data_IF_015205391335
#
_entry.id   IF_015205391335
#
_cell.length_a   1.000
_cell.length_b   1.000
_cell.length_c   1.000
_cell.angle_alpha   90.00
_cell.angle_beta   90.00
_cell.angle_gamma   90.00
#
_symmetry.space_group_name_H-M   'P 1'
#
loop_
_entity.id
_entity.type
_entity.pdbx_description
1 polymer ?
#
# COMPACT_ATOMS: atom_id res chain seq x y z
N UNK A 1 -25.40 -51.04 -4.36
CA UNK A 1 -25.35 -49.92 -5.09
C UNK A 1 -24.21 -49.05 -5.40
N UNK A 2 -24.02 -47.54 -5.42
CA UNK A 2 -23.02 -47.11 -5.70
C UNK A 2 -22.89 -45.96 -4.37
N UNK A 3 -24.62 -46.08 -3.63
CA UNK A 3 -24.23 -45.69 -2.37
C UNK A 3 -24.08 -46.26 -1.12
N UNK A 4 -24.52 -47.86 -1.36
CA UNK A 4 -24.16 -48.68 0.20
C UNK A 4 -22.62 -48.77 -0.07
N UNK A 5 -21.64 -48.38 -1.43
CA UNK A 5 -20.54 -48.26 -1.00
C UNK A 5 -19.99 -47.69 -0.72
N UNK A 6 -20.49 -46.37 -0.94
CA UNK A 6 -19.90 -44.71 -0.10
C UNK A 6 -20.49 -44.77 1.25
N UNK A 7 -21.73 -45.44 1.62
CA UNK A 7 -21.75 -45.32 3.29
C UNK A 7 -21.33 -46.52 4.11
N UNK A 8 -20.76 -47.83 3.75
CA UNK A 8 -20.07 -48.74 4.05
C UNK A 8 -18.55 -47.96 4.35
N UNK A 9 -17.87 -47.12 3.32
CA UNK A 9 -16.40 -46.48 3.40
C UNK A 9 -16.76 -45.79 4.65
N UNK A 10 -17.47 -44.95 4.24
CA UNK A 10 -17.75 -43.58 5.30
C UNK A 10 -17.82 -43.94 6.64
N UNK A 11 -19.03 -45.07 7.09
CA UNK A 11 -18.69 -45.86 8.70
C UNK A 11 -17.53 -46.36 8.58
N UNK A 12 -16.91 -47.53 7.99
CA UNK A 12 -15.66 -47.91 8.57
C UNK A 12 -14.45 -47.34 8.52
N UNK A 13 -14.28 -46.57 7.57
CA UNK A 13 -12.94 -45.85 7.47
C UNK A 13 -13.27 -44.29 8.22
N UNK A 14 -14.00 -43.42 8.28
CA UNK A 14 -14.35 -42.00 8.51
C UNK A 14 -15.27 -42.01 10.13
N UNK A 15 -15.57 -42.97 10.38
CA UNK A 15 -16.92 -43.00 11.01
C UNK A 15 -18.21 -41.67 11.25
N UNK A 16 -18.35 -42.11 10.14
CA UNK A 16 -19.55 -40.61 9.59
C UNK A 16 -20.51 -41.17 8.93
N UNK A 17 -21.47 -40.67 8.81
CA UNK A 17 -22.83 -41.14 7.97
C UNK A 17 -23.01 -40.26 7.35
N UNK A 18 -23.95 -40.28 5.97
CA UNK A 18 -24.28 -39.80 4.74
C UNK A 18 -25.54 -38.63 5.51
N UNK A 19 -26.13 -37.89 5.20
CA UNK A 19 -26.56 -36.89 5.87
C UNK A 19 -28.06 -37.33 4.54
N UNK A 20 -29.33 -37.49 5.34
CA UNK A 20 -30.38 -38.11 4.74
C UNK A 20 -30.78 -37.07 3.50
N UNK A 21 -30.55 -35.86 3.36
CA UNK A 21 -30.93 -35.18 2.11
C UNK A 21 -29.82 -34.40 1.60
N UNK A 22 -29.14 -35.03 0.23
CA UNK A 22 -28.52 -34.16 -0.54
C UNK A 22 -28.26 -34.53 -1.94
N UNK A 23 -28.11 -33.13 -2.63
CA UNK A 23 -28.02 -33.49 -4.26
C UNK A 23 -26.89 -33.80 -5.09
N UNK A 24 -26.86 -35.12 -5.40
CA UNK A 24 -25.56 -35.75 -5.94
C UNK A 24 -24.91 -34.40 -6.84
N UNK A 25 -23.98 -33.47 -6.93
CA UNK A 25 -23.20 -32.80 -8.11
C UNK A 25 -21.78 -33.34 -8.56
N UNK A 26 -21.58 -33.26 -9.92
CA UNK A 26 -20.48 -33.36 -10.24
C UNK A 26 -19.35 -32.97 -9.53
N UNK A 27 -18.02 -33.88 -9.14
CA UNK A 27 -16.50 -33.47 -8.53
C UNK A 27 -16.53 -31.98 -9.39
N UNK A 28 -16.11 -31.96 -10.59
CA UNK A 28 -16.33 -30.71 -11.01
C UNK A 28 -16.67 -29.49 -10.27
N UNK A 29 -17.19 -29.66 -9.33
CA UNK A 29 -18.20 -28.61 -9.09
C UNK A 29 -17.37 -27.72 -7.64
N UNK A 30 -16.32 -29.16 -7.12
CA UNK A 30 -16.26 -29.05 -6.02
C UNK A 30 -16.87 -29.07 -4.50
N UNK A 31 -16.17 -28.68 -3.64
CA UNK A 31 -16.56 -28.39 -2.34
C UNK A 31 -16.35 -27.34 -1.71
N UNK A 32 -17.27 -26.31 -0.98
CA UNK A 32 -17.27 -25.37 -0.23
C UNK A 32 -16.58 -25.35 1.00
N UNK A 33 -15.61 -25.22 1.93
CA UNK A 33 -14.91 -25.35 3.26
C UNK A 33 -14.15 -24.33 3.49
N UNK A 34 -14.70 -23.66 4.67
CA UNK A 34 -13.56 -22.71 5.28
C UNK A 34 -13.39 -21.43 4.24
N UNK A 35 -14.24 -20.93 3.27
CA UNK A 35 -13.87 -19.85 2.68
C UNK A 35 -12.70 -20.05 1.56
N UNK A 36 -12.81 -21.45 1.05
CA UNK A 36 -12.39 -22.54 -0.26
C UNK A 36 -13.05 -23.06 -0.90
N UNK A 37 -13.47 -23.27 -2.04
CA UNK A 37 -13.50 -23.97 -2.72
C UNK A 37 -12.49 -25.69 -3.08
N UNK A 38 -12.86 -26.43 -2.64
CA UNK A 38 -12.06 -27.31 -2.32
C UNK A 38 -12.33 -28.59 -3.77
N UNK A 39 -11.06 -28.57 -4.75
CA UNK A 39 -11.30 -29.11 -6.19
C UNK A 39 -10.56 -30.57 -5.75
N UNK A 40 -10.52 -31.69 -6.45
CA UNK A 40 -9.22 -32.51 -6.15
C UNK A 40 -8.10 -32.41 -6.21
N UNK A 41 -7.64 -31.23 -7.56
CA UNK A 41 -5.75 -31.02 -7.16
C UNK A 41 -6.03 -29.93 -6.59
N UNK A 42 -7.08 -29.05 -6.52
CA UNK A 42 -6.73 -27.44 -6.38
C UNK A 42 -7.95 -26.89 -5.62
N UNK A 43 -7.45 -25.76 -4.57
CA UNK A 43 -7.85 -25.13 -4.21
C UNK A 43 -8.47 -23.62 -4.70
N UNK A 44 -9.50 -23.05 -4.79
CA UNK A 44 -9.82 -22.47 -5.30
C UNK A 44 -10.67 -21.06 -3.35
N UNK A 45 -10.33 -19.53 -4.14
CA UNK A 45 -11.11 -18.88 -2.85
C UNK A 45 -12.51 -18.51 -3.68
N UNK A 46 -13.41 -18.46 -2.37
CA UNK A 46 -15.02 -18.48 -2.73
C UNK A 46 -15.41 -17.44 -2.91
N UNK A 47 -15.73 -16.66 -3.74
CA UNK A 47 -16.57 -15.24 -4.59
C UNK A 47 -16.61 -14.37 -3.29
N UNK A 48 -17.01 -14.88 -2.55
CA UNK A 48 -17.94 -13.60 -1.34
C UNK A 48 -16.51 -13.42 -0.09
N UNK A 49 -15.40 -14.37 -0.28
CA UNK A 49 -14.14 -13.38 0.58
C UNK A 49 -13.76 -12.80 -0.53
N UNK A 50 -13.66 -12.75 -1.95
CA UNK A 50 -13.19 -11.87 -2.72
C UNK A 50 -14.05 -10.53 -2.95
N UNK A 51 -15.54 -10.47 -2.84
CA UNK A 51 -16.09 -9.62 -2.42
C UNK A 51 -16.01 -8.95 -1.47
N UNK A 52 -16.03 -9.46 -0.47
CA UNK A 52 -15.40 -8.65 1.06
C UNK A 52 -14.26 -8.21 1.05
N UNK A 53 -13.50 -8.23 0.40
CA UNK A 53 -11.83 -7.83 0.41
C UNK A 53 -12.26 -6.47 -0.86
N UNK A 54 -12.93 -6.66 -1.58
CA UNK A 54 -12.76 -5.69 -2.68
C UNK A 54 -14.09 -4.55 -2.21
N UNK A 55 -14.66 -4.78 -1.10
CA UNK A 55 -15.83 -3.76 -0.39
C UNK A 55 -14.92 -3.04 0.31
N UNK A 56 -14.28 -3.58 1.17
CA UNK A 56 -13.41 -3.28 2.24
C UNK A 56 -12.01 -2.45 1.43
N UNK A 57 -11.63 -2.77 0.46
CA UNK A 57 -10.62 -1.68 -0.43
C UNK A 57 -11.36 -0.57 -0.97
N UNK A 58 -12.56 -0.38 -1.38
CA UNK A 58 -13.09 0.78 -1.76
C UNK A 58 -13.73 1.41 -0.80
N UNK A 59 -13.98 1.17 0.54
CA UNK A 59 -14.17 2.06 1.58
C UNK A 59 -12.83 2.70 1.94
N UNK A 60 -11.48 1.60 2.32
CA UNK A 60 -10.23 2.33 2.33
C UNK A 60 -9.80 3.26 0.62
N UNK A 61 -10.34 3.18 -0.13
CA UNK A 61 -9.97 4.51 -0.97
C UNK A 61 -10.33 5.21 -1.18
N UNK A 62 -11.99 5.53 -0.44
CA UNK A 62 -12.96 7.15 -0.16
C UNK A 62 -12.10 7.42 0.94
N UNK A 63 -11.27 7.23 1.84
CA UNK A 63 -10.64 7.30 3.18
C UNK A 63 -9.43 8.13 2.87
N UNK A 64 -9.05 7.59 1.75
CA UNK A 64 -7.03 7.00 1.62
C UNK A 64 -6.92 8.66 0.25
N UNK A 65 -7.91 8.35 -0.25
CA UNK A 65 -8.00 9.24 -1.88
C UNK A 65 -8.68 10.17 -2.12
N UNK A 66 -8.20 11.45 -2.62
CA UNK A 66 -9.18 12.13 -2.57
C UNK A 66 -8.77 12.91 -3.88
N UNK A 67 -10.08 12.71 -4.76
CA UNK A 67 -10.04 13.07 -6.44
C UNK A 67 -9.84 14.51 -6.85
N UNK A 68 -8.72 15.45 -6.70
CA UNK A 68 -9.31 16.38 -8.05
C UNK A 68 -9.17 16.88 -8.99
N UNK A 69 -9.49 17.84 -9.57
CA UNK A 69 -9.80 18.27 -11.21
C UNK A 69 -8.23 18.20 -12.35
N UNK A 70 -7.17 18.07 -11.04
CA UNK A 70 -5.78 18.08 -12.00
C UNK A 70 -4.90 17.04 -10.97
N UNK A 71 -5.34 17.03 -9.82
CA UNK A 71 -4.52 16.01 -8.81
C UNK A 71 -5.17 15.57 -8.10
N UNK A 72 -4.31 13.76 -7.65
CA UNK A 72 -5.02 12.98 -6.89
C UNK A 72 -4.25 13.31 -5.80
N UNK A 73 -4.90 13.00 -4.62
CA UNK A 73 -4.36 12.97 -3.17
C UNK A 73 -4.50 12.61 -2.46
N UNK A 74 -3.12 11.22 -2.10
CA UNK A 74 -3.13 10.12 -1.25
C UNK A 74 -3.15 11.12 0.55
N UNK A 75 -3.32 10.22 1.03
CA UNK A 75 -3.48 10.74 2.63
C UNK A 75 -2.84 9.70 3.22
N UNK A 76 -1.12 9.51 3.90
CA UNK A 76 -0.61 8.70 4.92
C UNK A 76 -0.77 8.76 6.14
N UNK A 77 -2.03 8.21 6.34
CA UNK A 77 -2.87 8.41 8.39
C UNK A 77 -1.54 6.79 8.21
N UNK A 78 -0.97 6.94 9.92
CA UNK A 78 -0.03 5.55 9.64
C UNK A 78 -0.78 4.55 10.17
N UNK A 79 -2.01 5.12 11.08
CA UNK A 79 -3.00 4.15 11.80
C UNK A 79 -3.93 3.85 10.57
N UNK A 80 -4.25 4.18 10.07
CA UNK A 80 -5.31 3.38 9.05
C UNK A 80 -4.49 2.80 7.92
N UNK A 81 -3.46 3.15 7.56
CA UNK A 81 -2.31 2.17 6.77
C UNK A 81 -1.67 1.03 7.68
N UNK A 82 -2.06 0.99 8.69
CA UNK A 82 -1.56 -0.33 9.77
C UNK A 82 -2.43 -0.77 9.53
N UNK A 83 -4.14 -0.62 9.86
CA UNK A 83 -4.98 -1.38 9.55
C UNK A 83 -5.39 -2.10 8.49
N UNK A 84 -4.73 -1.58 7.50
CA UNK A 84 -5.15 -1.66 5.98
C UNK A 84 -4.17 -3.05 5.72
N UNK A 85 -2.50 -2.82 6.32
CA UNK A 85 -1.68 -3.71 5.71
C UNK A 85 -2.45 -4.86 6.85
N UNK A 86 -2.08 -5.12 8.00
CA UNK A 86 -2.93 -5.91 8.26
C UNK A 86 -3.96 -6.95 7.93
N UNK A 87 -5.24 -5.83 7.25
CA UNK A 87 -6.29 -6.49 6.44
C UNK A 87 -5.77 -7.29 5.56
N UNK A 88 -5.40 -6.92 4.38
CA UNK A 88 -4.21 -7.14 3.31
C UNK A 88 -3.29 -8.50 3.88
N UNK A 89 -2.60 -8.55 4.47
CA UNK A 89 -1.98 -9.66 5.73
C UNK A 89 -2.95 -10.83 5.76
N UNK A 90 -3.62 -10.61 6.12
CA UNK A 90 -5.04 -11.91 6.60
C UNK A 90 -5.27 -12.49 5.26
N UNK A 91 -5.85 -11.84 4.19
CA UNK A 91 -6.13 -11.92 3.05
C UNK A 91 -5.46 -12.95 2.03
N UNK A 92 -4.23 -11.81 2.10
CA UNK A 92 -2.56 -12.98 1.29
C UNK A 92 -2.51 -14.03 1.97
N UNK A 93 -2.49 -14.43 3.81
CA UNK A 93 -2.28 -15.65 3.67
C UNK A 93 -3.32 -16.53 3.49
N UNK A 94 -4.83 -16.41 3.69
CA UNK A 94 -5.78 -17.11 3.29
C UNK A 94 -5.92 -17.51 1.84
N UNK A 95 -5.06 -16.40 0.80
CA UNK A 95 -5.40 -16.64 -0.37
C UNK A 95 -3.41 -17.43 -0.98
N UNK A 96 -2.49 -17.55 -0.31
CA UNK A 96 -1.15 -18.28 -0.32
C UNK A 96 -1.61 -19.72 -0.07
N UNK A 97 -2.99 -20.71 0.24
CA UNK A 97 -3.32 -21.84 -0.07
C UNK A 97 -4.16 -22.07 -0.48
N UNK A 98 -4.55 -21.26 -1.81
CA UNK A 98 -5.22 -20.70 -2.70
C UNK A 98 -4.36 -20.60 -4.49
N UNK A 99 -5.21 -21.11 -5.22
CA UNK A 99 -4.67 -20.81 -7.01
C UNK A 99 -5.44 -19.34 -7.04
N UNK A 100 -4.43 -18.40 -6.67
CA UNK A 100 -4.87 -17.13 -6.15
C UNK A 100 -3.87 -16.06 -7.25
N UNK A 101 -3.11 -16.48 -7.81
CA UNK A 101 -2.07 -15.81 -8.75
C UNK A 101 -3.00 -14.79 -9.63
N UNK A 102 -3.84 -15.13 -10.65
CA UNK A 102 -4.23 -13.97 -11.33
C UNK A 102 -5.13 -13.31 -10.90
N UNK A 103 -5.51 -14.20 -9.24
CA UNK A 103 -6.76 -12.87 -8.70
C UNK A 103 -5.68 -11.76 -7.84
N UNK A 104 -4.78 -11.84 -7.45
CA UNK A 104 -4.26 -11.37 -6.45
C UNK A 104 -3.53 -10.07 -7.59
N UNK A 105 -2.91 -10.26 -8.87
CA UNK A 105 -2.52 -9.28 -9.98
C UNK A 105 -4.07 -8.89 -10.26
N UNK A 106 -5.46 -9.25 -10.41
CA UNK A 106 -6.30 -8.41 -10.87
C UNK A 106 -6.74 -7.50 -9.71
N UNK A 107 -7.00 -8.30 -8.55
CA UNK A 107 -7.13 -6.93 -7.51
C UNK A 107 -6.30 -5.83 -7.33
N UNK A 108 -4.89 -5.73 -7.41
CA UNK A 108 -3.65 -4.89 -7.43
C UNK A 108 -3.96 -3.60 -8.64
N UNK A 109 -4.30 -4.56 -10.01
CA UNK A 109 -4.30 -4.09 -10.98
C UNK A 109 -5.85 -2.88 -10.69
N UNK A 110 -6.63 -3.12 -10.04
CA UNK A 110 -8.26 -3.00 -10.29
C UNK A 110 -8.27 -1.27 -8.95
N UNK A 111 -7.44 -1.88 -8.22
CA UNK A 111 -6.84 -1.04 -7.01
C UNK A 111 -5.33 -0.56 -7.11
N UNK A 112 -4.91 0.13 -8.22
CA UNK A 112 -3.80 0.59 -8.20
C UNK A 112 -3.44 1.48 -7.28
N UNK A 113 -4.34 2.35 -6.70
CA UNK A 113 -3.87 3.32 -5.08
C UNK A 113 -2.91 2.85 -4.42
N UNK A 114 -3.16 1.27 -3.91
CA UNK A 114 -2.46 0.59 -3.39
C UNK A 114 -0.92 0.36 -3.21
N UNK A 115 -0.62 0.92 -4.67
CA UNK A 115 0.92 0.97 -4.79
C UNK A 115 1.40 2.18 -4.27
N UNK A 116 0.67 3.08 -3.92
CA UNK A 116 1.33 4.21 -3.25
C UNK A 116 1.51 3.95 -1.94
N UNK A 117 1.23 3.01 -1.27
CA UNK A 117 1.55 2.69 0.07
C UNK A 117 2.35 1.53 0.54
N UNK A 118 2.26 0.51 -0.85
CA UNK A 118 2.46 -0.88 -0.63
C UNK A 118 3.43 -1.49 -1.84
N UNK A 119 4.22 -1.77 -1.69
CA UNK A 119 4.97 -2.57 -2.81
C UNK A 119 4.57 -4.17 -2.21
N UNK A 120 4.08 -4.84 -3.53
CA UNK A 120 3.79 -6.36 -3.61
C UNK A 120 4.54 -7.58 -4.23
N UNK A 121 4.62 -8.54 -3.87
CA UNK A 121 5.13 -9.54 -4.36
C UNK A 121 3.93 -10.82 -4.31
N UNK A 122 3.51 -10.92 -5.96
CA UNK A 122 2.41 -11.76 -6.20
C UNK A 122 2.91 -12.88 -6.28
N UNK A 123 4.37 -13.24 -5.84
CA UNK A 123 4.27 -15.10 -6.12
C UNK A 123 4.76 -15.25 -4.23
N UNK A 124 5.39 -14.18 -3.35
CA UNK A 124 5.10 -14.39 -2.34
C UNK A 124 4.19 -14.15 -1.06
N UNK A 125 3.30 -13.71 -1.99
CA UNK A 125 2.42 -13.09 -1.51
C UNK A 125 2.25 -12.26 -0.28
N UNK A 126 3.32 -11.24 -0.69
CA UNK A 126 4.31 -10.47 0.13
C UNK A 126 3.89 -8.55 0.29
N UNK A 127 3.49 -8.37 1.52
CA UNK A 127 3.42 -6.60 1.38
C UNK A 127 4.42 -5.78 2.28
N UNK A 128 4.95 -4.65 1.53
CA UNK A 128 6.04 -4.43 2.41
C UNK A 128 5.55 -2.53 2.40
N UNK A 129 5.31 -1.85 3.56
CA UNK A 129 4.89 -0.83 3.64
C UNK A 129 6.10 0.23 3.26
N UNK A 130 5.83 1.12 2.37
CA UNK A 130 6.55 2.08 1.27
C UNK A 130 6.30 3.43 2.75
N UNK A 131 5.53 3.46 3.41
CA UNK A 131 5.83 4.72 4.49
C UNK A 131 6.04 4.47 5.68
N UNK A 132 7.02 3.03 5.92
CA UNK A 132 7.90 2.73 7.05
C UNK A 132 9.77 2.40 6.49
N UNK A 133 10.51 3.22 6.94
CA UNK A 133 11.61 2.99 6.31
C UNK A 133 12.11 2.22 7.38
N UNK A 134 13.29 1.06 7.00
CA UNK A 134 13.95 0.01 7.64
C UNK A 134 14.52 0.65 9.23
N UNK A 135 14.39 0.16 10.26
CA UNK A 135 15.52 0.16 11.38
C UNK A 135 16.38 0.83 11.35
N UNK A 136 17.58 0.50 10.49
CA UNK A 136 18.73 0.60 10.28
C UNK A 136 19.15 2.14 9.81
N UNK A 137 17.75 2.96 9.09
CA UNK A 137 18.31 4.34 9.20
C UNK A 137 18.23 5.13 10.30
N UNK A 138 19.10 5.24 10.72
CA UNK A 138 19.52 6.66 11.69
C UNK A 138 19.99 8.05 11.78
N UNK A 139 20.20 8.15 10.48
CA UNK A 139 20.22 10.03 10.02
C UNK A 139 19.01 10.44 9.42
N UNK A 140 19.08 11.50 9.63
CA UNK A 140 17.73 12.74 8.83
C UNK A 140 18.42 12.34 7.33
N UNK A 141 19.46 13.12 6.61
CA UNK A 141 19.54 12.11 5.35
C UNK A 141 19.17 11.32 4.41
N UNK A 142 19.46 10.10 5.57
CA UNK A 142 19.17 8.72 5.06
C UNK A 142 17.45 8.28 4.97
N UNK A 143 16.84 9.17 5.94
CA UNK A 143 15.42 9.03 6.17
C UNK A 143 15.25 9.73 4.58
N UNK A 144 15.48 11.07 4.41
CA UNK A 144 15.54 11.78 2.92
C UNK A 144 15.70 10.78 1.83
N UNK A 145 16.75 9.93 1.33
CA UNK A 145 17.04 9.36 0.27
C UNK A 145 16.41 8.23 0.59
N UNK A 146 15.42 7.61 1.29
CA UNK A 146 14.95 6.44 1.33
C UNK A 146 13.53 7.31 0.69
N UNK A 147 12.88 8.25 1.48
CA UNK A 147 11.49 8.04 0.48
C UNK A 147 12.08 9.13 -0.94
N UNK A 148 13.35 10.02 -1.00
CA UNK A 148 13.25 10.39 -2.67
C UNK A 148 13.64 8.89 -3.36
N UNK A 149 13.80 7.72 -3.21
CA UNK A 149 14.35 6.82 -3.94
C UNK A 149 12.23 6.02 -3.81
N UNK A 150 11.86 6.11 -2.68
CA UNK A 150 10.23 5.77 -2.99
C UNK A 150 9.53 6.61 -3.52
N UNK A 151 9.47 7.87 -4.13
CA UNK A 151 8.75 8.36 -4.36
C UNK A 151 9.95 9.28 -5.52
N UNK A 152 10.00 8.54 -6.56
CA UNK A 152 11.39 8.81 -7.37
C UNK A 152 10.40 9.83 -8.63
N UNK A 153 10.85 10.85 -9.22
CA UNK A 153 10.35 11.72 -9.84
C UNK A 153 9.29 12.62 -9.23
N UNK A 154 9.13 12.77 -7.65
CA UNK A 154 8.40 13.56 -7.04
C UNK A 154 9.38 14.52 -6.42
N UNK A 155 8.67 15.92 -6.21
CA UNK A 155 9.21 17.37 -5.26
C UNK A 155 9.07 16.65 -4.10
N UNK A 156 9.98 16.75 -3.65
CA UNK A 156 10.28 16.05 -2.08
C UNK A 156 10.08 16.71 -0.87
N UNK A 157 9.20 17.44 -0.29
CA UNK A 157 9.16 18.31 0.77
C UNK A 157 9.06 17.61 2.23
N UNK A 158 10.58 17.87 2.07
CA UNK A 158 11.27 17.04 3.68
C UNK A 158 11.37 18.21 4.77
N UNK A 159 10.32 17.52 5.88
CA UNK A 159 10.29 18.81 7.04
C UNK A 159 11.76 18.36 8.18
N UNK A 160 11.96 19.39 8.38
CA UNK A 160 13.10 19.10 9.06
C UNK A 160 12.95 20.57 10.29
N UNK A 161 12.29 20.15 11.80
CA UNK A 161 11.97 21.29 12.50
C UNK A 161 10.84 22.11 11.52
N UNK A 162 11.20 23.69 11.60
CA UNK A 162 10.91 24.74 11.24
C UNK A 162 10.79 24.88 9.94
N UNK A 163 11.62 23.95 8.94
CA UNK A 163 11.89 24.37 7.49
C UNK A 163 11.68 22.89 7.05
N UNK A 164 10.93 23.15 5.55
CA UNK A 164 11.61 22.76 4.26
C UNK A 164 12.66 22.32 3.72
N UNK A 165 13.26 21.04 3.79
CA UNK A 165 14.70 20.97 3.19
C UNK A 165 14.67 19.78 1.77
N UNK A 166 15.50 20.33 1.30
CA UNK A 166 16.45 20.01 -0.31
C UNK A 166 17.74 19.14 -0.16
N UNK A 167 17.92 18.19 -0.33
CA UNK A 167 18.92 17.39 -0.11
C UNK A 167 20.30 16.76 -1.55
N UNK A 168 19.14 17.16 -2.33
CA UNK A 168 19.24 16.27 -3.90
C UNK A 168 19.71 17.38 -4.62
N UNK A 169 20.87 17.31 -5.59
CA UNK A 169 20.92 17.92 -7.09
C UNK A 169 20.14 17.75 -8.06
N UNK A 170 19.00 16.79 -7.80
CA UNK A 170 18.35 16.35 -8.59
C UNK A 170 16.98 17.58 -8.34
N UNK A 171 16.98 18.22 -7.37
CA UNK A 171 15.79 19.24 -7.09
C UNK A 171 16.64 20.85 -7.20
N UNK A 172 17.52 20.94 -8.47
CA UNK A 172 18.27 22.15 -8.44
C UNK A 172 17.22 22.92 -9.24
N UNK A 173 17.02 22.09 -10.27
CA UNK A 173 16.38 23.01 -11.19
C UNK A 173 14.72 23.66 -10.59
N UNK A 174 13.49 22.46 -10.43
CA UNK A 174 12.64 22.88 -9.63
C UNK A 174 12.66 23.94 -8.39
N UNK A 175 13.78 23.88 -7.51
CA UNK A 175 14.14 24.60 -6.10
C UNK A 175 14.47 26.28 -6.87
N UNK A 176 15.13 26.13 -8.38
CA UNK A 176 15.31 27.54 -8.97
C UNK A 176 13.91 28.44 -9.30
N UNK A 177 12.81 27.48 -10.03
CA UNK A 177 12.01 27.43 -10.64
C UNK A 177 10.94 28.36 -9.66
N UNK A 178 11.22 27.82 -8.58
CA UNK A 178 9.75 28.06 -7.03
C UNK A 178 10.80 29.33 -6.33
N UNK A 179 11.54 29.76 -6.58
CA UNK A 179 12.67 30.97 -6.60
C UNK A 179 13.22 30.45 -5.49
N UNK A 180 13.70 29.14 -4.50
CA UNK A 180 14.70 28.97 -4.03
C UNK A 180 16.05 29.42 -3.96
N UNK A 181 16.91 29.71 -2.85
CA UNK A 181 18.39 30.19 -3.43
C UNK A 181 19.39 29.11 -2.59
N UNK A 182 20.48 28.94 -3.54
CA UNK A 182 21.22 27.49 -2.92
C UNK A 182 22.06 28.16 -1.75
N UNK A 183 21.35 27.09 -0.75
CA UNK A 183 22.17 27.53 0.85
C UNK A 183 23.49 27.02 0.74
N UNK A 184 24.60 27.72 1.63
CA UNK A 184 25.60 27.65 1.66
C UNK A 184 26.17 26.12 2.22
N UNK A 185 27.17 25.88 2.27
CA UNK A 185 27.76 24.07 2.45
C UNK A 185 27.46 24.60 4.28
N UNK A 186 27.10 22.78 4.72
CA UNK A 186 26.40 22.47 6.00
C UNK A 186 26.82 21.83 6.35
N UNK A 187 27.03 20.97 7.10
CA UNK A 187 27.38 19.75 7.73
C UNK A 187 26.39 18.99 7.70
N UNK A 188 24.77 19.57 7.36
CA UNK A 188 23.98 17.90 7.66
C UNK A 188 23.62 18.45 5.69
N UNK A 189 24.47 19.05 5.02
CA UNK A 189 24.33 18.46 2.98
C UNK A 189 22.85 19.60 2.65
N UNK A 190 22.30 20.30 3.20
CA UNK A 190 21.00 20.84 3.13
C UNK A 190 21.66 21.85 2.27
N UNK A 191 20.56 21.59 0.52
CA UNK A 191 21.28 22.42 -0.06
C UNK A 191 20.07 23.87 -0.97
N UNK A 192 18.65 23.46 -0.53
CA UNK A 192 17.53 24.37 -0.52
C UNK A 192 16.68 24.25 0.31
N UNK A 193 15.69 25.21 1.07
CA UNK A 193 14.48 25.08 1.85
C UNK A 193 13.75 26.42 2.28
N UNK A 194 12.60 26.05 2.71
CA UNK A 194 11.83 27.29 2.93
C UNK A 194 11.12 26.87 4.12
N UNK A 195 10.76 27.63 4.95
CA UNK A 195 9.50 28.31 6.28
C UNK A 195 8.87 27.31 6.42
N UNK A 196 8.03 26.33 7.03
CA UNK A 196 6.96 25.92 6.81
C UNK A 196 5.55 26.34 7.05
N UNK A 197 5.28 27.28 7.31
CA UNK A 197 4.58 28.16 6.89
C UNK A 197 4.18 28.65 6.03
N UNK A 198 5.25 28.79 5.12
CA UNK A 198 4.92 29.40 3.80
C UNK A 198 4.72 27.93 2.70
N UNK A 199 4.32 26.98 3.40
CA UNK A 199 4.27 25.23 3.00
C UNK A 199 2.98 25.90 1.54
N UNK A 200 1.89 26.44 1.87
CA UNK A 200 0.74 26.54 0.77
C UNK A 200 1.59 27.21 -0.18
N UNK A 201 2.14 28.28 -0.21
CA UNK A 201 2.38 29.38 -0.85
C UNK A 201 3.47 28.16 -2.16
N UNK A 202 4.46 27.50 -1.60
CA UNK A 202 5.70 26.82 -2.49
C UNK A 202 4.89 25.85 -3.07
N UNK A 203 3.46 24.79 -2.69
CA UNK A 203 2.62 24.03 -3.43
C UNK A 203 2.11 24.80 -4.42
N UNK A 204 1.54 25.62 -4.45
CA UNK A 204 1.30 26.47 -5.36
C UNK A 204 2.00 27.04 -6.24
N UNK A 205 3.42 26.98 -6.50
CA UNK A 205 4.40 27.33 -7.42
C UNK A 205 4.65 25.78 -7.79
N UNK A 206 4.67 25.16 -6.88
CA UNK A 206 4.87 23.39 -8.05
C UNK A 206 3.86 23.10 -8.90
N UNK A 207 2.54 23.19 -8.43
CA UNK A 207 1.71 22.77 -9.33
C UNK A 207 1.80 23.40 -10.57
N UNK A 208 2.46 24.73 -10.54
CA UNK A 208 2.40 25.33 -11.97
C UNK A 208 3.44 24.49 -12.92
N UNK A 209 4.40 23.96 -12.67
CA UNK A 209 5.36 22.39 -13.20
C UNK A 209 4.55 21.31 -13.66
N UNK A 210 3.40 20.99 -13.26
CA UNK A 210 2.61 19.76 -13.19
C UNK A 210 3.50 18.72 -12.98
N UNK A 211 3.87 18.83 -11.97
CA UNK A 211 5.08 17.67 -10.90
C UNK A 211 3.98 17.43 -9.57
N UNK A 212 4.58 15.77 -9.67
CA UNK A 212 3.86 15.17 -8.24
C UNK A 212 4.59 15.51 -6.98
N UNK A 213 3.80 15.72 -5.81
CA UNK A 213 4.51 16.52 -4.55
C UNK A 213 4.22 15.51 -3.60
N UNK A 214 5.63 14.71 -2.71
CA UNK A 214 5.14 14.43 -1.90
C UNK A 214 5.75 14.89 -0.32
N UNK A 215 4.84 14.92 0.38
CA UNK A 215 5.11 16.19 1.75
C UNK A 215 5.21 14.88 2.99
N UNK A 216 6.50 15.21 3.61
CA UNK A 216 7.05 14.00 4.69
C UNK A 216 7.29 15.00 5.57
N UNK A 217 6.45 14.88 6.97
CA UNK A 217 6.34 15.43 8.31
C UNK A 217 6.83 15.12 9.34
N UNK A 218 7.32 15.43 9.91
CA UNK A 218 8.44 15.04 11.36
C UNK A 218 7.17 14.56 12.40
N UNK A 219 7.49 13.43 12.91
CA UNK A 219 6.53 12.79 13.96
C UNK A 219 6.98 13.84 15.15
N UNK A 220 5.59 13.96 16.13
CA UNK A 220 5.37 14.21 17.34
C UNK A 220 6.08 13.93 18.26
N UNK A 221 6.27 12.36 18.69
CA UNK A 221 7.08 11.62 19.19
C UNK A 221 8.01 11.02 19.66
N UNK A 222 9.01 11.67 20.59
CA UNK A 222 10.39 11.55 21.21
C UNK A 222 10.79 11.24 22.25
N UNK A 223 11.24 10.06 22.50
CA UNK A 223 11.87 9.54 23.78
C UNK A 223 13.34 9.82 23.85
N UNK A 224 13.77 10.30 22.80
CA UNK A 224 15.46 10.12 22.43
C UNK A 224 15.87 9.95 21.11
N UNK A 225 17.16 10.03 20.50
CA UNK A 225 17.89 9.52 18.90
C UNK A 225 16.74 10.15 17.70
N UNK A 226 17.27 10.05 16.81
CA UNK A 226 16.83 11.24 16.03
C UNK A 226 15.41 10.78 15.59
N UNK A 227 14.35 12.04 15.53
CA UNK A 227 13.35 12.38 14.95
C UNK A 227 12.61 11.67 13.67
N UNK A 228 11.74 10.80 14.05
CA UNK A 228 11.39 10.16 12.78
C UNK A 228 10.32 11.08 11.85
N UNK A 229 10.42 10.34 10.39
CA UNK A 229 9.91 11.15 9.22
C UNK A 229 9.23 10.63 8.74
N UNK A 230 7.72 10.64 8.42
CA UNK A 230 6.94 9.76 7.72
C UNK A 230 6.47 10.66 6.50
N UNK A 231 5.66 9.72 5.06
CA UNK A 231 4.76 10.92 4.44
C UNK A 231 3.49 11.27 4.88
N UNK A 232 3.14 12.49 4.99
CA UNK A 232 1.76 13.02 5.34
C UNK A 232 0.40 13.10 4.43
N UNK A 233 1.14 13.06 3.28
CA UNK A 233 0.08 13.07 1.32
C UNK A 233 1.02 13.33 0.37
N UNK A 234 0.57 12.80 -0.67
CA UNK A 234 1.05 12.81 -2.00
C UNK A 234 0.32 13.56 -2.52
N UNK A 235 0.67 14.57 -3.11
CA UNK A 235 -0.25 15.28 -4.66
C UNK A 235 0.09 14.42 -6.15
N UNK A 236 -0.41 13.31 -6.78
CA UNK A 236 -0.05 13.20 -7.95
C UNK A 236 -0.68 13.88 -9.21
N UNK A 237 0.02 14.54 -9.77
CA UNK A 237 -0.41 14.62 -11.07
C UNK A 237 -1.19 14.19 -12.04
N UNK A 238 -2.45 14.20 -12.31
CA UNK A 238 -3.12 13.37 -13.50
C UNK A 238 -2.34 14.08 -15.06
N UNK A 239 -1.91 13.23 -15.39
CA UNK A 239 -1.99 13.58 -17.36
C UNK A 239 -3.10 13.72 -17.39
N UNK A 240 -3.88 14.78 -18.17
CA UNK A 240 -4.70 14.54 -19.05
C UNK A 240 -4.54 14.56 -19.86
N UNK A 241 -4.86 13.09 -20.60
CA UNK A 241 -4.55 12.27 -21.93
C UNK A 241 -5.84 13.50 -23.08
#
# INVERSE_FOLDING_TARGET
>A
MWEDKIEAFLDDKLQLELRKSFNLQSVSNGIDFLGYIVRTDYLLVRRRVVNNLRVKLREYKSLLVKEGRFYRRYLFDEEMLDRLAALLSSYLGHFKMANTYNLCKSVWEKHSYLGQYFDFDPEACRLTRKYKYPAGIRRTCQQYFYYRWRFTGDVLLFQVGRFFEFYSEHDKEIACNIGLARIRKNRRGVKYGFPVHMIDTFIQRLFRHKTSISVILESKQYPGGIKKRAPAYRYEWMRQL
#
